data_IF_166326525794
#
_entry.id   IF_166326525794
#
_cell.length_a   1.000
_cell.length_b   1.000
_cell.length_c   1.000
_cell.angle_alpha   90.00
_cell.angle_beta   90.00
_cell.angle_gamma   90.00
#
_symmetry.space_group_name_H-M   'P 1'
#
loop_
_entity.id
_entity.type
_entity.pdbx_description
1 polymer ?
#
# COMPACT_ATOMS: atom_id res chain seq x y z
N UNK A 1 -5.91 3.98 -20.29
CA UNK A 1 -4.40 3.77 -20.40
C UNK A 1 -3.84 3.60 -19.29
N UNK A 2 -4.14 2.36 -18.60
CA UNK A 2 -3.83 1.82 -17.76
C UNK A 2 -3.22 0.42 -17.22
N UNK A 3 -2.28 -0.18 -18.41
CA UNK A 3 -2.27 -1.43 -18.00
C UNK A 3 -0.40 -1.25 -17.55
N UNK A 4 -0.20 0.37 -17.87
CA UNK A 4 1.58 0.75 -17.58
C UNK A 4 1.48 0.46 -16.04
N UNK A 5 0.16 1.03 -15.26
CA UNK A 5 0.10 1.80 -13.89
C UNK A 5 -0.11 0.38 -13.42
N UNK A 6 -0.82 -0.14 -13.60
CA UNK A 6 -0.77 -2.06 -13.34
C UNK A 6 0.45 -2.44 -13.02
N UNK A 7 0.94 -2.63 -14.59
CA UNK A 7 2.71 -3.39 -14.49
C UNK A 7 3.87 -2.85 -13.44
N UNK A 8 3.35 -1.81 -13.26
CA UNK A 8 4.26 -1.13 -11.85
C UNK A 8 4.00 -1.01 -10.66
N UNK A 9 2.51 -1.20 -10.24
CA UNK A 9 2.21 -1.86 -9.14
C UNK A 9 2.46 -3.39 -9.21
N UNK A 10 2.66 -4.64 -9.97
CA UNK A 10 2.67 -5.80 -9.99
C UNK A 10 4.00 -6.22 -9.89
N UNK A 11 5.33 -4.98 -10.20
CA UNK A 11 6.75 -5.19 -9.56
C UNK A 11 6.92 -4.89 -7.92
N UNK A 12 6.08 -4.31 -7.59
CA UNK A 12 6.19 -4.18 -6.10
C UNK A 12 5.83 -5.36 -5.01
N UNK A 13 5.16 -6.28 -6.14
CA UNK A 13 4.71 -7.48 -5.11
C UNK A 13 6.35 -8.51 -4.80
N UNK A 14 5.89 -8.60 -2.82
CA UNK A 14 7.12 -8.97 -2.19
C UNK A 14 8.38 -7.87 -1.99
N UNK A 15 8.20 -6.92 -2.65
CA UNK A 15 9.26 -5.40 -2.12
C UNK A 15 7.95 -5.50 -0.51
N UNK A 16 9.24 -4.77 0.39
CA UNK A 16 8.34 -3.07 1.23
C UNK A 16 8.25 -2.20 0.83
N UNK A 17 6.97 -1.52 1.29
CA UNK A 17 6.62 -0.30 0.77
C UNK A 17 6.02 0.72 1.94
N UNK A 18 6.30 1.73 1.73
CA UNK A 18 5.76 2.42 2.68
C UNK A 18 4.47 3.57 1.98
N UNK A 19 3.49 3.60 3.10
CA UNK A 19 2.72 4.10 2.48
C UNK A 19 1.80 5.03 2.90
N UNK A 20 1.80 6.44 2.48
CA UNK A 20 1.55 7.33 3.71
C UNK A 20 -0.59 7.40 3.15
N UNK A 21 -0.89 7.64 4.44
CA UNK A 21 -2.85 7.66 4.25
C UNK A 21 -3.17 8.76 5.02
N UNK A 22 -3.96 9.78 4.62
CA UNK A 22 -4.63 10.69 5.68
C UNK A 22 -5.41 9.84 7.23
N UNK A 23 -4.92 10.66 8.28
CA UNK A 23 -5.52 10.09 9.19
C UNK A 23 -6.52 10.34 9.58
N UNK A 24 -7.29 9.05 10.40
CA UNK A 24 -8.73 8.97 10.29
C UNK A 24 -8.98 10.13 11.18
N UNK A 25 -7.93 10.52 12.72
CA UNK A 25 -8.09 11.22 13.55
C UNK A 25 -8.57 13.03 13.17
N UNK A 26 -8.87 13.41 11.61
CA UNK A 26 -9.09 14.55 11.06
C UNK A 26 -8.18 15.86 11.64
N UNK A 27 -7.29 15.48 11.94
CA UNK A 27 -6.28 16.25 12.47
C UNK A 27 -5.43 17.38 11.38
N UNK A 28 -5.41 16.75 9.99
CA UNK A 28 -4.89 17.33 8.83
C UNK A 28 -3.78 15.96 9.33
N UNK A 29 -2.98 14.95 9.88
CA UNK A 29 -1.89 14.44 9.77
C UNK A 29 -2.09 13.42 9.27
N UNK A 30 -1.02 13.24 8.01
CA UNK A 30 -0.56 12.05 7.68
C UNK A 30 -0.23 10.53 8.24
N UNK A 31 -0.85 8.96 8.35
CA UNK A 31 -0.40 8.50 8.91
C UNK A 31 0.26 7.62 7.66
N UNK A 32 2.02 7.13 8.38
CA UNK A 32 2.94 6.01 7.73
C UNK A 32 2.86 4.97 8.11
N UNK A 33 2.55 3.58 7.02
CA UNK A 33 2.91 2.49 7.23
C UNK A 33 4.02 1.77 6.72
N UNK A 34 4.65 1.22 6.76
CA UNK A 34 5.31 0.15 6.32
C UNK A 34 5.56 -1.20 6.36
N UNK A 35 5.42 -2.03 5.17
CA UNK A 35 4.80 -3.16 5.23
C UNK A 35 5.24 -3.94 3.96
N UNK A 36 5.17 -5.28 3.78
CA UNK A 36 5.78 -6.17 2.72
C UNK A 36 4.84 -6.19 1.56
N UNK A 37 4.40 -5.98 0.21
CA UNK A 37 3.61 -6.28 -0.58
C UNK A 37 3.07 -7.87 -0.81
N UNK A 38 2.06 -8.25 -0.57
CA UNK A 38 1.58 -9.75 -1.13
C UNK A 38 1.01 -9.62 -2.09
N UNK A 39 -0.02 -9.20 -2.57
CA UNK A 39 -0.91 -9.47 -3.78
C UNK A 39 -1.03 -7.88 -3.80
N UNK A 40 -1.56 -7.37 -5.69
CA UNK A 40 -1.74 -6.02 -6.27
C UNK A 40 -3.01 -6.77 -7.15
N UNK A 41 -4.19 -5.90 -6.76
CA UNK A 41 -4.90 -6.29 -7.43
C UNK A 41 -6.03 -5.01 -7.89
N UNK A 42 -6.99 -5.20 -9.05
CA UNK A 42 -7.52 -4.00 -9.15
C UNK A 42 -9.05 -4.02 -9.28
N UNK A 43 -10.18 -3.45 -8.75
CA UNK A 43 -10.92 -3.21 -8.45
C UNK A 43 -11.77 -2.25 -9.06
N UNK A 44 -13.04 -1.45 -8.83
CA UNK A 44 -13.60 -0.21 -9.20
C UNK A 44 -13.09 0.82 -8.31
N UNK A 45 -12.71 0.71 -7.15
CA UNK A 45 -11.52 2.16 -6.91
C UNK A 45 -10.42 2.33 -7.24
N UNK A 46 -10.22 1.21 -7.77
CA UNK A 46 -8.56 1.56 -9.08
C UNK A 46 -7.68 0.33 -8.35
N UNK A 47 -6.51 0.57 -8.44
CA UNK A 47 -5.23 -0.53 -8.30
C UNK A 47 -5.29 -0.48 -6.59
N UNK A 48 -5.39 -1.78 -5.66
CA UNK A 48 -4.97 -1.89 -4.78
C UNK A 48 -4.33 -3.04 -4.16
N UNK A 49 -3.58 -2.88 -3.07
CA UNK A 49 -1.94 -3.57 -2.84
C UNK A 49 -2.26 -4.57 -1.19
N UNK A 50 -2.26 -5.71 -1.12
CA UNK A 50 -2.43 -6.25 -0.19
C UNK A 50 -1.09 -6.53 0.82
N UNK A 51 -0.66 -5.27 2.08
CA UNK A 51 0.23 -5.23 2.72
C UNK A 51 0.04 -6.09 4.06
N UNK A 52 1.15 -6.93 4.09
CA UNK A 52 1.51 -7.48 5.58
C UNK A 52 2.57 -6.33 6.07
N UNK A 53 1.66 -6.05 7.65
CA UNK A 53 2.19 -4.88 8.45
C UNK A 53 1.95 -5.17 9.77
N UNK A 54 2.94 -4.63 10.51
CA UNK A 54 3.14 -4.86 11.92
C UNK A 54 2.15 -3.98 13.08
N UNK A 55 1.29 -4.12 13.47
CA UNK A 55 0.71 -3.37 14.24
C UNK A 55 0.74 -4.15 15.79
N UNK A 56 1.34 -3.56 16.71
CA UNK A 56 1.36 -4.04 18.20
C UNK A 56 2.20 -5.28 18.49
N UNK A 57 3.15 -4.97 17.29
CA UNK A 57 3.51 -6.24 17.25
C UNK A 57 3.13 -7.84 16.81
N UNK A 58 1.90 -7.70 15.92
CA UNK A 58 1.45 -8.67 15.62
C UNK A 58 1.36 -8.00 14.06
N UNK A 59 1.20 -9.49 13.10
CA UNK A 59 1.27 -8.94 11.58
C UNK A 59 -0.38 -8.99 11.00
N UNK A 60 -0.37 -7.92 10.44
CA UNK A 60 -2.02 -7.41 10.13
C UNK A 60 -1.72 -7.78 8.22
N UNK A 61 -2.94 -8.09 7.63
CA UNK A 61 -2.69 -7.56 6.36
C UNK A 61 -4.00 -6.88 6.27
N UNK A 62 -3.66 -5.65 5.18
CA UNK A 62 -4.54 -4.21 5.44
C UNK A 62 -4.28 -4.08 3.73
N UNK A 63 -5.29 -3.52 3.22
CA UNK A 63 -5.44 -3.49 1.65
C UNK A 63 -5.54 -1.80 1.75
N UNK A 64 -4.18 -1.33 0.51
CA UNK A 64 -4.20 -0.06 0.50
C UNK A 64 -3.99 0.52 -0.86
N UNK A 65 -4.49 1.87 -1.17
CA UNK A 65 -4.62 1.84 -2.84
C UNK A 65 -3.18 2.26 -3.53
N UNK A 66 -2.92 1.87 -4.40
CA UNK A 66 -1.33 2.17 -5.09
C UNK A 66 -0.56 3.09 -5.22
N UNK A 67 -1.96 4.06 -5.60
CA UNK A 67 -1.11 5.50 -5.48
C UNK A 67 -0.79 6.58 -3.80
N UNK A 68 -1.19 5.52 -2.67
CA UNK A 68 -0.64 6.27 -1.72
C UNK A 68 0.57 5.79 -1.22
N UNK A 69 1.54 5.01 -2.32
CA UNK A 69 2.75 4.50 -1.81
C UNK A 69 3.44 5.72 -2.05
N UNK A 70 4.57 5.68 -1.16
CA UNK A 70 5.23 7.08 -1.55
C UNK A 70 6.90 6.88 -1.70
N UNK A 71 7.34 5.16 -0.93
CA UNK A 71 8.45 4.98 -0.96
C UNK A 71 8.54 3.11 -1.11
N UNK A 72 9.52 2.82 -2.24
CA UNK A 72 9.58 1.37 -2.48
C UNK A 72 11.05 0.78 -1.85
N UNK A 73 11.25 -0.07 -1.08
CA UNK A 73 12.14 -0.53 -0.82
C UNK A 73 12.28 -2.41 -1.01
N UNK A 74 13.98 -2.68 -1.73
CA UNK A 74 14.26 -4.01 -1.61
C UNK A 74 14.85 -4.79 -0.55
#
# INVERSE_FOLDING_TARGET
>A
MDNLTFSNAANVIGKNVTIEYPSSNGTGNKETVEGKVLEVFRDNDGIKLKVEVMVNGNVEIKEYLFNLVTSVRN
#
